data_IF_407952095164
#
_entry.id   IF_407952095164
#
_cell.length_a   1.000
_cell.length_b   1.000
_cell.length_c   1.000
_cell.angle_alpha   90.00
_cell.angle_beta   90.00
_cell.angle_gamma   90.00
#
_symmetry.space_group_name_H-M   'P 1'
#
loop_
_entity.id
_entity.type
_entity.pdbx_description
1 polymer ?
#
# COMPACT_ATOMS: atom_id res chain seq x y z
N UNK A 1 -24.32 -18.82 4.18
CA UNK A 1 -23.47 -17.16 4.35
C UNK A 1 -22.57 -17.35 5.44
N UNK A 2 -21.38 -17.40 5.42
CA UNK A 2 -20.72 -16.93 7.34
C UNK A 2 -20.54 -15.47 7.78
N UNK A 3 -21.27 -15.20 8.52
CA UNK A 3 -21.53 -14.51 9.51
C UNK A 3 -19.88 -14.20 10.17
N UNK A 4 -19.16 -13.40 9.51
CA UNK A 4 -18.08 -13.30 10.27
C UNK A 4 -18.58 -12.13 11.80
N UNK A 5 -17.70 -12.28 12.95
CA UNK A 5 -18.17 -11.00 13.72
C UNK A 5 -17.58 -10.40 13.13
N UNK A 6 -18.47 -8.59 13.60
CA UNK A 6 -18.32 -7.19 12.99
C UNK A 6 -16.80 -6.69 13.72
N UNK A 7 -16.27 -7.24 14.81
CA UNK A 7 -15.37 -7.18 15.47
C UNK A 7 -14.20 -7.36 14.56
N UNK A 8 -13.97 -8.30 13.86
CA UNK A 8 -13.34 -9.15 13.06
C UNK A 8 -13.02 -9.09 11.91
N UNK A 9 -14.31 -7.99 11.15
CA UNK A 9 -14.08 -7.45 10.44
C UNK A 9 -13.54 -5.93 9.97
N UNK A 10 -14.15 -5.78 11.41
CA UNK A 10 -13.72 -4.13 11.76
C UNK A 10 -11.92 -3.78 11.93
N UNK A 11 -11.36 -5.31 12.26
CA UNK A 11 -10.08 -5.26 12.49
C UNK A 11 -8.94 -5.70 11.23
N UNK A 12 -9.70 -6.32 10.32
CA UNK A 12 -8.91 -6.11 9.11
C UNK A 12 -9.39 -5.30 7.93
N UNK A 13 -8.24 -4.57 6.98
CA UNK A 13 -8.59 -3.76 6.28
C UNK A 13 -9.53 -4.49 5.00
N UNK A 14 -10.25 -3.55 4.51
CA UNK A 14 -11.10 -3.32 3.30
C UNK A 14 -10.68 -4.12 2.45
N UNK A 15 -9.21 -4.26 1.76
CA UNK A 15 -8.51 -4.37 0.83
C UNK A 15 -7.60 -6.00 1.36
N UNK A 16 -7.68 -6.50 2.49
CA UNK A 16 -7.45 -7.79 2.33
C UNK A 16 -8.87 -8.44 2.30
N UNK A 17 -9.99 -7.69 2.80
CA UNK A 17 -11.32 -8.42 2.60
C UNK A 17 -11.65 -8.50 0.89
N UNK A 18 -11.89 -7.64 0.33
CA UNK A 18 -11.72 -7.98 -1.04
C UNK A 18 -10.73 -8.46 -2.31
N UNK A 19 -10.06 -9.10 -1.47
CA UNK A 19 -9.10 -9.93 -2.25
C UNK A 19 -9.13 -11.35 -1.40
N UNK A 20 -10.35 -11.92 -0.73
CA UNK A 20 -10.17 -12.76 -0.17
C UNK A 20 -10.49 -13.90 -1.19
N UNK A 21 -11.95 -13.41 -2.03
CA UNK A 21 -12.51 -14.35 -2.93
C UNK A 21 -11.26 -15.13 -4.18
N UNK A 22 -10.83 -13.97 -4.38
CA UNK A 22 -9.34 -14.57 -5.21
C UNK A 22 -8.49 -15.05 -4.60
N UNK A 23 -8.23 -15.20 -3.20
CA UNK A 23 -7.48 -16.04 -2.45
C UNK A 23 -8.32 -17.51 -2.11
N UNK A 24 -8.86 -17.50 -1.97
CA UNK A 24 -10.39 -18.82 -2.42
C UNK A 24 -9.99 -19.26 -3.54
N UNK A 25 -9.97 -18.72 -4.83
CA UNK A 25 -9.91 -19.08 -6.11
C UNK A 25 -8.23 -19.88 -6.26
N UNK A 26 -7.07 -19.98 -5.55
CA UNK A 26 -5.90 -20.01 -5.45
C UNK A 26 -5.41 -18.51 -6.46
N UNK A 27 -5.69 -17.74 -7.26
CA UNK A 27 -5.37 -16.86 -7.86
C UNK A 27 -4.26 -15.91 -6.47
N UNK A 28 -4.19 -15.82 -5.76
CA UNK A 28 -3.27 -14.85 -4.24
C UNK A 28 -2.72 -15.70 -3.22
N UNK A 29 -1.64 -15.49 -3.04
CA UNK A 29 -0.81 -15.66 -1.86
C UNK A 29 -1.48 -14.54 -0.55
N UNK A 30 -1.62 -15.25 0.04
CA UNK A 30 -2.69 -14.50 1.97
C UNK A 30 -1.37 -13.66 2.38
N UNK A 31 0.01 -13.98 2.13
CA UNK A 31 0.72 -13.04 2.88
C UNK A 31 1.06 -11.81 2.48
N UNK A 32 0.37 -11.73 0.71
CA UNK A 32 1.18 -10.27 -0.08
C UNK A 32 -0.04 -9.10 0.50
N UNK A 33 -0.71 -9.66 0.26
CA UNK A 33 -2.08 -8.61 0.53
C UNK A 33 -2.68 -8.05 2.19
N UNK A 34 -2.10 -8.96 3.11
CA UNK A 34 -2.41 -8.57 4.60
C UNK A 34 -1.02 -7.58 4.71
N UNK A 35 -0.05 -7.54 3.94
CA UNK A 35 0.71 -6.45 4.44
C UNK A 35 0.67 -5.32 4.07
N UNK A 36 0.13 -4.83 2.94
CA UNK A 36 -0.19 -3.11 2.40
C UNK A 36 -0.78 -2.57 3.18
N UNK A 37 -2.02 -3.28 3.76
CA UNK A 37 -3.17 -2.77 4.55
C UNK A 37 -2.89 -2.26 5.95
N UNK A 38 -2.09 -1.91 6.29
CA UNK A 38 -1.56 -1.52 7.76
C UNK A 38 0.02 -0.83 8.10
N UNK A 39 1.03 -1.61 6.85
CA UNK A 39 2.33 -1.47 6.91
C UNK A 39 3.33 -0.55 6.57
N UNK A 40 2.38 0.52 6.27
CA UNK A 40 3.04 1.90 6.22
C UNK A 40 3.16 3.11 7.26
N UNK A 41 3.54 2.70 8.14
CA UNK A 41 3.41 3.81 9.30
C UNK A 41 4.66 3.68 9.75
N UNK A 42 5.48 2.28 9.51
CA UNK A 42 6.94 3.20 9.89
C UNK A 42 7.70 2.27 8.64
N UNK A 43 9.31 3.01 8.70
CA UNK A 43 10.35 2.58 8.12
C UNK A 43 10.64 1.26 7.80
N UNK A 44 10.47 0.30 8.95
CA UNK A 44 10.63 -1.49 8.32
C UNK A 44 9.22 -2.27 7.89
N UNK A 45 8.40 -1.39 8.40
CA UNK A 45 6.76 -2.15 7.90
C UNK A 45 6.85 -1.16 6.32
N UNK A 46 7.13 -0.10 5.88
CA UNK A 46 7.16 0.47 4.94
C UNK A 46 8.02 -0.71 3.82
N UNK A 47 9.76 -1.01 4.35
CA UNK A 47 10.39 -1.86 3.51
C UNK A 47 9.75 -2.93 3.35
N UNK A 48 8.86 -3.95 4.08
CA UNK A 48 8.71 -4.86 4.01
C UNK A 48 6.99 -5.11 3.05
N UNK A 49 5.93 -3.97 3.65
CA UNK A 49 5.22 -3.66 1.92
C UNK A 49 5.97 -3.87 0.52
N UNK A 50 6.91 -3.10 0.77
CA UNK A 50 7.40 -2.77 -0.81
C UNK A 50 8.16 -3.45 -1.47
N UNK A 51 9.16 -4.71 -0.39
CA UNK A 51 9.11 -6.18 -0.74
C UNK A 51 7.79 -6.90 -0.96
N UNK A 52 7.19 -6.63 -0.33
CA UNK A 52 5.85 -7.78 -0.94
C UNK A 52 5.22 -7.43 -2.45
N UNK A 53 4.98 -5.70 -2.58
CA UNK A 53 4.30 -5.10 -3.48
C UNK A 53 5.60 -5.70 -4.67
N UNK A 54 6.82 -5.78 -5.10
CA UNK A 54 8.30 -5.98 -5.98
C UNK A 54 8.47 -7.51 -5.98
N UNK A 55 7.18 -8.36 -5.04
CA UNK A 55 7.32 -9.64 -5.55
C UNK A 55 5.50 -10.11 -5.95
N UNK A 56 4.51 -9.74 -5.85
CA UNK A 56 3.42 -9.82 -6.02
C UNK A 56 2.66 -8.19 -6.60
N UNK A 57 3.65 -7.77 -7.91
CA UNK A 57 2.79 -6.24 -8.02
C UNK A 57 1.20 -6.11 -8.74
N UNK A 58 0.81 -7.18 -8.70
CA UNK A 58 -0.66 -6.87 -9.33
C UNK A 58 -1.01 -5.51 -9.66
N UNK A 59 -2.24 -5.03 -9.66
CA UNK A 59 -2.60 -3.48 -10.36
C UNK A 59 -1.87 -2.64 -8.89
N UNK A 60 -1.01 -2.83 -8.08
CA UNK A 60 -1.09 -2.40 -7.09
C UNK A 60 0.35 -1.62 -7.35
N UNK A 61 1.34 -1.97 -8.18
CA UNK A 61 2.92 -1.61 -8.49
C UNK A 61 2.64 -1.83 -9.83
N UNK A 62 3.19 -0.60 -10.30
CA UNK A 62 4.35 -0.24 -12.08
C UNK A 62 5.57 0.15 -12.13
N UNK A 63 6.40 -0.14 -12.57
CA UNK A 63 7.45 1.10 -12.87
C UNK A 63 7.95 1.19 -14.55
N UNK A 64 7.84 2.35 -14.27
CA UNK A 64 8.44 2.60 -15.74
C UNK A 64 9.82 2.92 -15.92
N UNK A 65 10.58 2.97 -17.30
CA UNK A 65 11.81 3.97 -17.41
C UNK A 65 11.39 4.45 -19.25
N UNK A 66 11.87 5.40 -19.10
CA UNK A 66 11.23 6.50 -20.05
C UNK A 66 10.14 6.69 -20.66
N UNK A 67 9.23 6.53 -19.72
CA UNK A 67 7.48 6.35 -20.29
C UNK A 67 7.36 4.39 -20.76
N UNK A 68 8.05 3.66 -20.88
CA UNK A 68 7.78 2.82 -20.93
C UNK A 68 7.55 2.09 -20.01
N UNK A 69 6.69 1.08 -19.85
CA UNK A 69 6.37 -0.12 -18.46
C UNK A 69 7.94 -0.92 -18.78
N UNK A 70 8.30 -0.98 -17.37
CA UNK A 70 9.44 -2.20 -17.64
C UNK A 70 9.15 -3.06 -16.60
N UNK A 71 7.98 -3.15 -15.77
CA UNK A 71 7.62 -3.91 -14.26
C UNK A 71 6.06 -3.68 -13.88
N UNK A 72 5.70 -5.03 -13.32
CA UNK A 72 4.06 -4.35 -12.97
C UNK A 72 3.04 -5.38 -13.94
N UNK A 73 1.97 -5.53 -13.32
CA UNK A 73 0.65 -6.54 -14.21
C UNK A 73 0.63 -6.15 -15.91
N UNK A 74 0.84 -7.12 -16.21
CA UNK A 74 0.31 -6.61 -17.68
C UNK A 74 -1.02 -8.45 -17.43
N UNK A 75 -1.88 -7.95 -18.45
CA UNK A 75 -3.19 -8.69 -18.91
C UNK A 75 -3.01 -10.26 -18.73
N UNK A 76 -3.91 -11.04 -17.94
CA UNK A 76 -3.87 -12.60 -17.17
C UNK A 76 -3.21 -13.38 -17.96
N UNK A 77 -2.28 -13.06 -19.03
CA UNK A 77 -1.58 -14.71 -19.71
C UNK A 77 -0.67 -14.08 -19.85
N UNK A 78 1.00 -13.25 -19.20
CA UNK A 78 2.01 -12.88 -19.53
C UNK A 78 2.50 -12.73 -17.16
N UNK A 79 2.21 -13.95 -16.80
CA UNK A 79 2.56 -13.88 -15.79
C UNK A 79 3.92 -14.44 -15.47
N UNK A 80 4.82 -14.42 -15.61
CA UNK A 80 6.44 -14.36 -14.90
C UNK A 80 7.20 -13.01 -15.43
N UNK A 81 6.78 -12.22 -14.60
CA UNK A 81 7.75 -11.18 -14.30
C UNK A 81 8.95 -11.42 -13.85
N UNK A 82 10.14 -11.27 -15.15
CA UNK A 82 11.48 -11.61 -14.64
C UNK A 82 12.18 -10.50 -13.59
N UNK A 83 12.06 -10.52 -12.02
CA UNK A 83 12.88 -9.72 -11.38
C UNK A 83 14.05 -9.20 -11.69
N UNK A 84 14.84 -10.43 -12.35
CA UNK A 84 16.25 -10.24 -12.91
C UNK A 84 16.61 -9.47 -13.79
N UNK A 85 15.14 -8.77 -15.03
CA UNK A 85 14.88 -8.02 -15.79
C UNK A 85 15.06 -6.63 -15.11
N UNK A 86 14.27 -6.96 -14.48
CA UNK A 86 14.23 -5.43 -13.61
C UNK A 86 15.31 -5.09 -13.31
N UNK A 87 16.00 -6.13 -12.29
CA UNK A 87 17.17 -5.32 -11.81
C UNK A 87 18.63 -5.33 -12.81
N UNK A 88 18.26 -5.88 -14.17
CA UNK A 88 19.35 -5.51 -14.84
C UNK A 88 19.11 -3.35 -15.41
N UNK A 89 17.63 -3.38 -15.70
CA UNK A 89 17.49 -2.08 -15.79
C UNK A 89 17.84 -0.86 -14.83
N UNK A 90 17.67 -0.84 -13.67
CA UNK A 90 17.52 -0.54 -12.20
C UNK A 90 19.52 -0.45 -11.71
N UNK A 91 19.95 -1.33 -12.51
CA UNK A 91 21.38 -0.71 -12.02
C UNK A 91 22.02 -0.21 -12.23
N UNK A 92 22.21 0.16 -13.56
CA UNK A 92 22.51 1.60 -13.88
C UNK A 92 22.56 3.18 -13.10
N UNK A 93 21.40 3.21 -12.32
CA UNK A 93 20.93 4.08 -11.78
C UNK A 93 21.30 4.14 -10.33
N UNK A 94 21.80 2.93 -9.48
CA UNK A 94 22.31 2.85 -8.12
C UNK A 94 23.67 2.55 -8.48
N UNK A 95 24.12 2.21 -9.64
CA UNK A 95 25.37 1.84 -9.69
C UNK A 95 26.32 1.93 -10.78
N UNK A 96 26.61 3.31 -10.92
CA UNK A 96 27.22 3.49 -12.94
C UNK A 96 28.82 3.49 -12.58
N UNK A 97 28.90 2.54 -13.42
CA UNK A 97 30.30 2.30 -14.01
C UNK A 97 31.65 3.17 -13.79
N UNK A 98 31.55 4.71 -13.58
CA UNK A 98 32.44 5.09 -13.01
C UNK A 98 33.18 5.17 -12.09
N UNK A 99 33.35 4.19 -11.45
CA UNK A 99 34.13 4.01 -10.34
C UNK A 99 34.76 2.76 -9.19
N UNK A 100 35.61 2.25 -10.03
CA UNK A 100 36.49 0.94 -9.26
C UNK A 100 35.62 0.02 -8.27
N UNK A 101 34.54 0.03 -8.54
CA UNK A 101 34.23 -1.18 -7.46
C UNK A 101 33.00 -2.22 -9.05
N UNK A 102 33.39 -2.82 -9.53
CA UNK A 102 32.88 -3.99 -10.51
C UNK A 102 32.62 -4.95 -9.64
N UNK A 103 32.00 -4.43 -8.17
CA UNK A 103 31.18 -6.17 -7.70
C UNK A 103 30.27 -6.53 -8.60
N UNK A 104 29.86 -8.05 -8.49
CA UNK A 104 28.88 -7.82 -8.65
C UNK A 104 27.72 -8.04 -7.58
N UNK A 105 27.48 -6.73 -8.01
CA UNK A 105 25.91 -6.45 -7.30
C UNK A 105 25.07 -7.24 -7.09
N UNK A 106 24.54 -8.18 -6.42
CA UNK A 106 23.39 -9.17 -6.46
C UNK A 106 22.31 -8.78 -6.42
N UNK A 107 21.36 -9.40 -6.61
CA UNK A 107 20.10 -9.10 -7.11
C UNK A 107 19.09 -8.75 -5.80
N UNK A 108 19.84 -8.89 -4.50
CA UNK A 108 19.12 -8.42 -3.52
C UNK A 108 19.62 -7.18 -3.14
N UNK A 109 20.40 -6.75 -3.24
CA UNK A 109 21.07 -5.66 -3.04
C UNK A 109 20.42 -4.16 -3.76
N UNK A 110 20.66 -4.51 -4.96
CA UNK A 110 20.24 -3.27 -5.73
C UNK A 110 18.63 -3.06 -5.68
N UNK A 111 17.57 -4.17 -5.42
CA UNK A 111 16.41 -4.37 -4.99
C UNK A 111 16.26 -3.65 -3.61
N UNK A 112 17.26 -3.60 -2.51
CA UNK A 112 17.40 -3.31 -1.04
C UNK A 112 17.23 -1.49 -1.11
N UNK A 113 18.14 -1.41 -2.34
CA UNK A 113 18.43 0.36 -2.59
C UNK A 113 17.05 0.86 -2.88
N UNK A 114 16.55 0.28 -4.21
CA UNK A 114 15.61 0.85 -4.84
C UNK A 114 13.91 0.84 -3.47
N UNK A 115 14.40 0.17 -2.71
CA UNK A 115 13.12 0.19 -1.66
C UNK A 115 13.68 1.33 -0.79
N UNK A 116 14.70 1.00 -0.54
CA UNK A 116 15.18 2.55 0.75
C UNK A 116 14.82 3.78 -0.33
N UNK A 117 15.12 3.80 -1.12
CA UNK A 117 15.25 5.15 -2.11
C UNK A 117 13.67 5.29 -2.01
N UNK A 118 12.66 4.69 -2.29
CA UNK A 118 11.12 5.04 -2.09
C UNK A 118 10.82 5.05 -0.99
N UNK A 119 11.42 4.43 0.45
CA UNK A 119 10.74 4.31 1.45
C UNK A 119 11.30 5.99 2.16
N UNK A 120 12.74 6.50 1.43
CA UNK A 120 12.50 7.71 1.53
C UNK A 120 11.92 8.92 1.29
N UNK A 121 11.70 8.68 0.26
CA UNK A 121 10.71 9.62 -1.04
C UNK A 121 9.27 10.15 -0.26
N UNK A 122 8.83 8.35 0.41
CA UNK A 122 7.43 8.84 0.67
C UNK A 122 7.05 8.72 1.79
N UNK A 123 8.01 9.27 3.00
CA UNK A 123 8.51 9.99 4.01
C UNK A 123 9.24 10.97 3.91
N UNK A 124 9.37 11.62 2.89
CA UNK A 124 10.31 12.91 2.76
C UNK A 124 8.81 13.84 3.00
N UNK A 125 9.16 15.47 4.33
CA UNK A 125 7.80 15.72 4.30
C UNK A 125 8.23 16.59 2.89
N UNK A 126 6.98 16.99 2.90
CA UNK A 126 6.25 17.99 1.80
C UNK A 126 5.83 19.67 2.34
N UNK A 127 6.17 20.37 1.73
CA UNK A 127 6.31 21.67 2.30
C UNK A 127 4.02 22.07 2.45
N UNK A 128 3.94 21.92 3.35
CA UNK A 128 2.67 22.27 3.71
C UNK A 128 2.71 22.63 5.60
N UNK A 129 1.98 23.54 5.77
CA UNK A 129 1.79 24.15 7.43
C UNK A 129 0.28 23.81 7.48
N UNK A 130 0.03 22.33 8.52
CA UNK A 130 -0.92 22.10 8.83
C UNK A 130 -1.44 20.90 9.44
N UNK A 131 -1.26 20.31 10.77
CA UNK A 131 -1.37 19.40 11.86
C UNK A 131 -2.51 19.47 12.22
N UNK A 132 -2.87 17.32 11.53
CA UNK A 132 -3.94 17.02 11.75
C UNK A 132 -3.67 15.81 12.88
N UNK A 133 -4.52 14.90 13.89
CA UNK A 133 -4.11 14.04 14.24
C UNK A 133 -4.89 12.71 14.00
N UNK A 134 -4.67 11.76 13.39
CA UNK A 134 -5.52 10.57 13.06
C UNK A 134 -6.02 9.35 14.05
N UNK A 135 -7.40 9.28 14.93
CA UNK A 135 -7.67 8.33 15.33
C UNK A 135 -7.90 7.29 14.93
N UNK A 136 -7.42 6.29 15.29
CA UNK A 136 -7.84 5.06 14.75
C UNK A 136 -6.96 3.91 14.93
N UNK A 137 -6.94 2.94 14.95
CA UNK A 137 -6.35 1.32 15.24
C UNK A 137 -5.20 1.54 14.57
N UNK A 138 -3.84 1.14 14.23
CA UNK A 138 -2.89 1.51 13.61
C UNK A 138 -1.89 -0.20 12.95
N UNK A 139 -3.02 -0.98 13.01
CA UNK A 139 -2.56 -2.43 12.63
C UNK A 139 -3.60 -3.19 12.35
N UNK A 140 -3.29 -4.05 11.57
CA UNK A 140 -4.15 -4.97 11.11
C UNK A 140 -4.06 -6.20 11.58
N UNK A 141 -5.24 -7.38 11.76
CA UNK A 141 -4.75 -8.40 11.91
C UNK A 141 -4.27 -9.79 11.57
N UNK A 142 -4.69 -9.50 10.56
CA UNK A 142 -4.12 -10.15 9.21
C UNK A 142 -2.47 -10.12 9.14
N UNK A 143 -1.72 -8.93 9.51
CA UNK A 143 -0.18 -9.49 9.37
C UNK A 143 0.37 -10.10 10.50
N UNK A 144 1.39 -10.51 9.79
CA UNK A 144 2.45 -11.39 10.46
C UNK A 144 3.53 -11.00 11.34
N UNK A 145 3.54 -9.61 10.95
CA UNK A 145 4.28 -8.70 11.71
C UNK A 145 4.17 -8.50 13.38
N UNK A 146 2.66 -9.09 13.82
CA UNK A 146 1.99 -8.66 14.87
C UNK A 146 2.87 -9.19 16.44
N UNK A 147 3.96 -9.98 16.37
CA UNK A 147 4.80 -10.33 17.10
C UNK A 147 6.03 -10.10 17.67
N UNK A 148 6.51 -9.01 16.62
CA UNK A 148 7.74 -7.75 16.77
C UNK A 148 7.30 -6.41 17.68
N UNK A 149 6.14 -6.00 17.70
CA UNK A 149 5.33 -5.20 17.51
C UNK A 149 4.97 -4.29 18.76
N UNK A 150 4.67 -5.40 20.01
CA UNK A 150 4.51 -5.20 21.31
C UNK A 150 5.90 -4.75 22.04
N UNK A 151 7.09 -4.78 21.55
CA UNK A 151 8.36 -4.04 21.95
C UNK A 151 9.27 -2.79 22.00
N UNK A 152 8.30 -2.17 20.74
CA UNK A 152 9.21 -1.09 19.98
C UNK A 152 8.39 0.04 20.21
N UNK A 153 7.08 0.41 20.24
CA UNK A 153 6.52 1.38 20.23
C UNK A 153 5.91 1.49 18.70
N UNK A 154 4.98 2.21 18.08
CA UNK A 154 4.46 2.74 16.61
C UNK A 154 5.01 3.41 16.49
N UNK A 155 6.30 3.76 15.82
CA UNK A 155 6.60 5.29 15.29
C UNK A 155 5.46 5.46 14.14
N UNK A 156 4.61 6.77 14.64
CA UNK A 156 3.76 7.27 13.70
C UNK A 156 4.53 8.06 12.36
N UNK A 157 3.77 7.68 11.14
CA UNK A 157 4.10 8.44 9.67
C UNK A 157 4.57 10.05 10.40
N UNK A 158 5.49 10.59 9.32
CA UNK A 158 5.50 12.12 9.51
C UNK A 158 4.61 12.96 8.78
N UNK A 159 4.08 14.08 9.95
CA UNK A 159 2.64 14.10 9.49
C UNK A 159 2.88 15.01 8.06
N UNK A 160 4.07 16.05 7.52
CA UNK A 160 3.67 16.20 6.71
C UNK A 160 4.21 15.44 5.46
N UNK A 161 4.25 14.47 5.48
CA UNK A 161 4.72 13.66 3.91
C UNK A 161 3.40 13.19 3.44
N UNK A 162 3.42 12.60 2.04
CA UNK A 162 2.51 12.53 1.38
C UNK A 162 1.39 11.65 1.90
N UNK A 163 2.20 10.38 2.50
CA UNK A 163 1.03 9.28 3.13
C UNK A 163 0.24 9.89 4.14
N UNK A 164 1.24 10.87 4.96
CA UNK A 164 0.00 11.16 6.12
C UNK A 164 -1.05 12.17 5.77
N UNK A 165 -1.19 13.47 4.34
CA UNK A 165 -2.08 13.48 3.79
C UNK A 165 -2.71 12.69 3.12
N UNK A 166 -2.86 11.26 2.39
CA UNK A 166 -3.72 10.71 1.62
C UNK A 166 -4.25 9.90 2.69
N UNK A 167 -3.54 9.65 3.91
CA UNK A 167 -4.23 8.94 4.94
C UNK A 167 -5.75 10.15 5.76
N UNK A 168 -4.92 11.19 5.88
CA UNK A 168 -6.09 12.22 6.78
C UNK A 168 -7.51 12.38 5.31
N UNK A 169 -7.04 12.53 4.24
CA UNK A 169 -8.11 12.85 3.13
C UNK A 169 -8.86 10.77 3.05
N UNK A 170 -8.08 9.92 3.48
CA UNK A 170 -8.92 8.77 3.66
C UNK A 170 -9.84 8.97 4.86
N UNK A 171 -9.30 9.35 6.41
CA UNK A 171 -10.06 9.38 7.40
C UNK A 171 -11.33 10.21 7.68
N UNK A 172 -11.49 10.85 6.43
CA UNK A 172 -12.57 12.00 6.06
C UNK A 172 -13.94 10.90 6.39
N UNK A 173 -13.87 9.73 5.87
CA UNK A 173 -14.92 8.65 6.62
C UNK A 173 -15.49 8.39 7.48
N UNK A 174 -15.62 9.52 8.72
CA UNK A 174 -15.80 8.68 10.40
C UNK A 174 -17.44 8.30 10.49
N UNK A 175 -17.95 7.93 9.34
CA UNK A 175 -19.23 7.15 9.27
C UNK A 175 -19.60 5.77 8.92
N UNK A 176 -18.26 5.32 8.08
CA UNK A 176 -17.81 4.31 7.62
C UNK A 176 -19.34 3.67 6.49
N UNK A 177 -19.44 3.10 5.30
CA UNK A 177 -20.25 3.04 4.33
C UNK A 177 -22.18 2.62 4.95
N UNK A 178 -21.65 1.87 5.96
CA UNK A 178 -23.05 1.34 6.79
C UNK A 178 -23.93 2.79 7.70
N UNK A 179 -23.24 3.86 8.09
CA UNK A 179 -23.28 5.55 8.44
C UNK A 179 -24.09 6.03 7.48
N UNK A 180 -23.22 6.06 6.59
CA UNK A 180 -22.85 7.10 5.41
C UNK A 180 -24.18 6.71 4.38
N UNK A 181 -24.39 5.07 4.21
CA UNK A 181 -25.46 5.00 3.25
C UNK A 181 -27.19 5.73 3.24
N UNK A 182 -27.64 5.69 4.75
CA UNK A 182 -28.63 5.95 4.53
C UNK A 182 -29.36 7.61 4.89
N UNK A 183 -27.66 8.44 5.04
CA UNK A 183 -27.71 10.20 4.90
C UNK A 183 -27.74 9.91 3.15
N UNK A 184 -27.09 9.23 2.25
CA UNK A 184 -27.18 9.27 1.21
C UNK A 184 -28.85 9.11 0.76
N UNK A 185 -29.18 8.10 1.06
CA UNK A 185 -31.33 7.78 0.70
C UNK A 185 -31.49 9.32 0.96
N UNK A 186 -31.45 9.83 2.20
CA UNK A 186 -31.97 11.04 2.18
C UNK A 186 -31.78 11.72 1.02
N UNK A 187 -30.72 12.46 1.12
CA UNK A 187 -30.25 13.23 0.07
C UNK A 187 -30.65 12.83 -1.50
N UNK A 188 -30.68 11.88 -1.97
CA UNK A 188 -31.32 11.22 -2.63
C UNK A 188 -33.08 11.59 -2.98
N UNK A 189 -33.37 11.39 -1.80
CA UNK A 189 -35.22 11.27 -2.09
C UNK A 189 -35.88 12.91 -1.90
N UNK A 190 -34.90 13.79 -1.68
CA UNK A 190 -34.72 15.46 -1.87
C UNK A 190 -34.30 15.99 -3.15
N UNK A 191 -33.12 15.09 -3.55
CA UNK A 191 -33.16 15.38 -4.91
C UNK A 191 -34.22 14.84 -5.93
N UNK A 192 -34.96 13.65 -5.81
CA UNK A 192 -35.75 13.06 -6.97
C UNK A 192 -37.21 14.56 -5.90
N UNK A 193 -37.29 14.55 -4.82
CA UNK A 193 -38.42 15.33 -4.50
C UNK A 193 -38.40 17.18 -5.35
N UNK A 194 -36.54 17.19 -5.51
CA UNK A 194 -36.47 18.81 -5.63
C UNK A 194 -35.53 18.55 -6.91
N UNK A 195 -35.99 18.37 -8.12
CA UNK A 195 -34.93 18.00 -9.21
C UNK A 195 -34.53 19.23 -9.52
N UNK A 196 -34.55 20.59 -9.33
CA UNK A 196 -34.05 21.80 -9.72
C UNK A 196 -33.02 21.97 -8.87
N UNK A 197 -32.28 21.34 -7.36
CA UNK A 197 -31.91 21.54 -6.89
C UNK A 197 -30.43 20.67 -6.97
N UNK A 198 -30.55 19.59 -7.96
CA UNK A 198 -29.40 18.81 -8.43
C UNK A 198 -28.36 19.79 -9.17
#
# INVERSE_FOLDING_TARGET
>A
VVQLPLEFVQSVCLKVQQERPDMSAGRLNTESVASVCTNILSKQRMSFALKNLLQEPQNNLKIFKNGTLIYGCKDEKDSLQDLNTLIHHLKPYFYPANGLISGSHGTRTVLNDLIHVITVALLSATDSRRKYIPEGRTYCEASTLHREILRKGISDLPKDCVLSKILQAQTLDNLDIEGLYPLYRRVQQHLEEFPEER
#
